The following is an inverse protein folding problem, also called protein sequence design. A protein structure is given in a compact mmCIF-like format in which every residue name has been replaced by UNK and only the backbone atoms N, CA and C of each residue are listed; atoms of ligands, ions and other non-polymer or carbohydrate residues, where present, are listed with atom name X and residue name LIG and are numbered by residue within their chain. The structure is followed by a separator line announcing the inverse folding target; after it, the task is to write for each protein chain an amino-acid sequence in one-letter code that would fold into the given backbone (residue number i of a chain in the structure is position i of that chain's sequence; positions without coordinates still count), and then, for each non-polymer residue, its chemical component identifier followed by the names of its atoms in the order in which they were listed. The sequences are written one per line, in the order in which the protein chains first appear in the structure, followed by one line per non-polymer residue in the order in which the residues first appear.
data_IF_029569754093
#
_entry.id   IF_029569754093
#
_cell.length_a   1.000
_cell.length_b   1.000
_cell.length_c   1.000
_cell.angle_alpha   90.00
_cell.angle_beta   90.00
_cell.angle_gamma   90.00
#
_symmetry.space_group_name_H-M   'P 1'
#
loop_
_entity.id
_entity.type
_entity.pdbx_description
1 polymer ?
#
# COMPACT_ATOMS: atom_id res chain seq x y z
N UNK A 1 -27.12 20.15 -10.75
CA UNK A 1 -26.56 19.30 -10.00
C UNK A 1 -25.98 20.56 -8.97
N UNK A 2 -25.59 20.61 -8.06
CA UNK A 2 -24.47 21.60 -7.38
C UNK A 2 -23.59 21.91 -8.14
N UNK A 3 -23.07 23.09 -8.37
CA UNK A 3 -21.75 23.37 -9.23
C UNK A 3 -20.56 23.05 -8.41
N UNK A 4 -20.39 23.02 -7.17
CA UNK A 4 -19.44 22.89 -6.34
C UNK A 4 -19.16 21.14 -6.14
N UNK A 5 -19.73 20.52 -5.93
CA UNK A 5 -20.15 18.83 -6.43
C UNK A 5 -19.49 18.42 -7.96
N UNK A 6 -19.58 19.46 -8.89
CA UNK A 6 -19.07 18.57 -10.23
C UNK A 6 -17.83 18.77 -10.30
N UNK A 7 -17.08 19.81 -9.23
CA UNK A 7 -15.90 20.51 -9.75
C UNK A 7 -15.13 19.88 -8.53
N UNK A 8 -15.84 19.55 -7.66
CA UNK A 8 -14.45 18.30 -6.79
C UNK A 8 -14.65 17.06 -6.75
N UNK A 9 -15.77 16.84 -8.27
CA UNK A 9 -15.79 15.46 -8.77
C UNK A 9 -14.82 15.47 -9.64
N UNK A 10 -14.62 16.52 -10.95
CA UNK A 10 -13.74 16.35 -11.83
C UNK A 10 -12.07 16.44 -10.87
N UNK A 11 -11.76 17.07 -9.74
CA UNK A 11 -11.10 17.18 -9.02
C UNK A 11 -10.10 15.70 -8.92
N UNK A 12 -11.05 15.03 -7.84
CA UNK A 12 -11.24 14.09 -7.83
C UNK A 12 -10.59 12.74 -8.75
N UNK A 13 -11.43 12.87 -9.89
CA UNK A 13 -11.28 11.89 -10.99
C UNK A 13 -9.82 12.48 -11.88
N UNK A 14 -9.46 13.46 -11.33
CA UNK A 14 -7.88 13.77 -12.11
C UNK A 14 -7.18 13.28 -11.11
N UNK A 15 -7.25 13.30 -9.83
CA UNK A 15 -6.31 12.84 -9.02
C UNK A 15 -6.52 11.30 -9.11
N UNK A 16 -7.49 10.62 -9.20
CA UNK A 16 -7.50 9.33 -9.12
C UNK A 16 -7.15 8.60 -10.80
N UNK A 17 -7.05 9.07 -11.81
CA UNK A 17 -6.76 8.69 -13.24
C UNK A 17 -5.02 9.00 -13.71
N UNK A 18 -4.30 8.99 -12.45
CA UNK A 18 -2.63 9.08 -12.80
C UNK A 18 -2.24 7.78 -12.94
N UNK A 19 -1.41 7.65 -13.97
CA UNK A 19 -0.92 6.34 -14.51
C UNK A 19 -0.02 5.66 -12.85
N UNK A 20 -0.27 4.79 -13.03
CA UNK A 20 0.18 4.23 -11.10
C UNK A 20 0.82 2.82 -11.16
N UNK A 21 1.03 2.48 -12.69
CA UNK A 21 1.85 0.88 -12.97
C UNK A 21 2.84 1.20 -13.71
N UNK A 22 3.86 0.60 -13.92
CA UNK A 22 5.18 -0.05 -14.75
C UNK A 22 4.71 -0.92 -15.12
N UNK A 23 5.32 -1.66 -16.74
CA UNK A 23 5.53 -2.65 -17.21
C UNK A 23 7.06 -3.25 -17.22
N UNK A 24 7.92 -2.74 -16.31
CA UNK A 24 8.87 -2.85 -16.18
C UNK A 24 8.93 -4.21 -15.04
N UNK A 25 9.10 -5.16 -15.43
CA UNK A 25 9.65 -6.36 -14.55
C UNK A 25 9.95 -6.07 -13.08
N UNK A 26 9.62 -6.33 -12.06
CA UNK A 26 10.29 -6.13 -10.37
C UNK A 26 11.05 -7.27 -10.34
N UNK A 27 12.38 -6.72 -10.14
CA UNK A 27 13.66 -7.14 -9.74
C UNK A 27 13.93 -6.57 -8.60
N UNK A 28 13.96 -7.55 -7.42
CA UNK A 28 14.52 -7.26 -6.05
C UNK A 28 15.71 -6.86 -6.07
N UNK A 29 16.68 -7.46 -6.74
CA UNK A 29 18.45 -7.36 -6.86
C UNK A 29 18.13 -5.51 -7.70
N UNK A 30 17.69 -5.29 -7.83
CA UNK A 30 17.41 -3.23 -9.14
C UNK A 30 16.61 -2.78 -7.98
N UNK A 31 16.97 -2.17 -7.34
CA UNK A 31 16.55 -1.32 -6.17
C UNK A 31 15.76 0.07 -7.17
N UNK A 32 14.39 0.34 -6.73
CA UNK A 32 13.75 1.37 -7.60
C UNK A 32 14.44 2.47 -7.71
N UNK A 33 14.01 3.29 -8.49
CA UNK A 33 14.41 4.59 -8.62
C UNK A 33 14.43 5.36 -7.17
N UNK A 34 14.63 6.13 -6.76
CA UNK A 34 14.86 7.40 -6.29
C UNK A 34 15.46 9.01 -6.14
N UNK A 35 14.43 9.00 -7.33
CA UNK A 35 14.81 10.05 -8.43
C UNK A 35 13.13 11.01 -8.34
N UNK A 36 13.22 12.16 -7.45
CA UNK A 36 12.27 13.30 -6.97
C UNK A 36 11.37 13.18 -8.32
N UNK A 37 11.18 13.08 -9.90
CA UNK A 37 9.80 12.30 -10.69
C UNK A 37 9.16 11.52 -9.91
N UNK A 38 9.82 10.85 -9.41
CA UNK A 38 9.32 8.82 -9.45
C UNK A 38 8.74 8.89 -7.86
N UNK A 39 9.23 9.70 -7.06
CA UNK A 39 8.17 10.05 -5.71
C UNK A 39 7.20 10.84 -5.77
N UNK A 40 7.22 11.49 -6.78
CA UNK A 40 6.47 12.42 -7.43
C UNK A 40 4.83 11.64 -8.12
N UNK A 41 5.40 10.92 -8.67
CA UNK A 41 4.60 9.84 -9.28
C UNK A 41 5.08 8.54 -9.87
N UNK A 42 4.71 7.95 -8.27
CA UNK A 42 4.94 6.61 -7.99
C UNK A 42 4.42 5.35 -8.86
N UNK A 43 5.25 4.55 -9.33
CA UNK A 43 4.30 3.51 -10.17
C UNK A 43 5.10 1.93 -10.00
N UNK A 44 4.48 1.33 -9.57
CA UNK A 44 4.71 -0.42 -9.19
C UNK A 44 4.96 -1.03 -10.55
N UNK A 45 6.42 -1.86 -10.60
CA UNK A 45 6.88 -2.47 -10.99
C UNK A 45 6.13 -3.85 -11.38
N UNK A 46 6.00 -4.33 -12.52
CA UNK A 46 5.54 -5.75 -12.96
C UNK A 46 5.71 -6.76 -12.50
N UNK A 47 5.19 -7.87 -11.98
CA UNK A 47 5.22 -9.13 -11.11
C UNK A 47 5.99 -10.17 -12.18
N UNK A 48 6.98 -10.64 -11.71
CA UNK A 48 7.70 -11.75 -13.32
C UNK A 48 6.82 -12.59 -13.75
N UNK A 49 6.00 -13.25 -12.97
CA UNK A 49 4.62 -14.30 -13.28
C UNK A 49 3.54 -14.11 -13.95
N UNK A 50 3.29 -14.62 -14.72
CA UNK A 50 1.80 -14.53 -15.50
C UNK A 50 0.94 -15.37 -14.64
N UNK A 51 -0.18 -15.30 -14.87
CA UNK A 51 -1.32 -16.10 -13.77
C UNK A 51 -1.50 -17.69 -13.92
N UNK A 52 -0.67 -18.51 -15.34
CA UNK A 52 -0.64 -18.93 -15.44
C UNK A 52 0.51 -20.03 -14.96
N UNK A 53 1.68 -19.21 -14.13
CA UNK A 53 1.91 -19.78 -13.03
C UNK A 53 1.86 -20.05 -11.84
N UNK A 54 1.09 -19.43 -11.65
CA UNK A 54 0.47 -19.51 -9.96
C UNK A 54 -0.82 -20.42 -9.52
N UNK A 55 -0.59 -20.96 -8.39
CA UNK A 55 -1.15 -21.97 -8.41
C UNK A 55 -1.90 -21.45 -6.75
N UNK A 56 -3.09 -21.33 -6.22
CA UNK A 56 -4.26 -20.90 -5.63
C UNK A 56 -3.94 -22.32 -4.80
N UNK A 57 -3.37 -21.93 -3.41
CA UNK A 57 -3.27 -22.89 -2.36
C UNK A 57 -4.37 -23.18 -1.27
N UNK A 58 -4.88 -21.91 -0.75
CA UNK A 58 -6.00 -21.43 -0.17
C UNK A 58 -6.30 -19.91 0.23
N UNK A 59 -7.33 -19.62 1.17
CA UNK A 59 -7.63 -18.71 1.46
C UNK A 59 -6.61 -17.90 2.43
N UNK A 60 -6.78 -16.98 2.99
CA UNK A 60 -6.39 -16.65 4.24
C UNK A 60 -6.75 -16.67 5.72
N UNK A 61 -7.63 -17.08 5.72
CA UNK A 61 -8.49 -17.02 7.06
C UNK A 61 -9.14 -18.89 7.11
N UNK A 62 -8.94 -19.40 7.84
CA UNK A 62 -9.31 -20.87 7.67
C UNK A 62 -11.12 -20.10 7.34
N UNK A 63 -11.67 -21.49 6.73
CA UNK A 63 -12.87 -21.61 6.31
C UNK A 63 -13.94 -21.34 6.97
N UNK A 64 -13.82 -22.01 8.47
CA UNK A 64 -14.75 -21.99 9.74
C UNK A 64 -14.83 -20.90 10.00
N UNK A 65 -13.92 -19.73 10.07
CA UNK A 65 -14.16 -18.75 10.87
C UNK A 65 -14.33 -16.77 9.84
N UNK A 66 -15.46 -18.10 9.00
CA UNK A 66 -16.17 -16.85 7.87
C UNK A 66 -17.01 -16.98 8.50
N UNK A 67 -17.87 -15.19 8.39
CA UNK A 67 -19.36 -14.75 8.80
C UNK A 67 -19.60 -13.90 7.45
N UNK A 68 -20.18 -13.93 6.36
CA UNK A 68 -20.51 -13.79 5.41
C UNK A 68 -21.25 -12.45 5.58
N UNK A 69 -22.10 -12.55 6.82
CA UNK A 69 -22.71 -11.37 7.01
C UNK A 69 -22.38 -10.28 7.37
N UNK A 70 -21.12 -10.18 8.64
CA UNK A 70 -20.67 -9.14 8.74
C UNK A 70 -19.07 -9.37 8.32
N UNK A 71 -18.41 -9.83 7.42
CA UNK A 71 -17.51 -9.30 6.52
C UNK A 71 -16.44 -10.39 7.44
N UNK A 72 -16.41 -10.74 8.80
CA UNK A 72 -15.70 -11.23 9.66
C UNK A 72 -15.01 -12.86 9.10
N UNK A 73 -13.92 -13.08 9.29
CA UNK A 73 -12.61 -14.12 8.58
C UNK A 73 -12.75 -14.18 7.17
N UNK A 74 -13.32 -13.31 5.96
CA UNK A 74 -13.38 -13.52 4.92
C UNK A 74 -12.44 -12.64 4.43
N UNK A 75 -11.63 -13.50 3.38
CA UNK A 75 -10.16 -12.99 2.64
C UNK A 75 -10.24 -11.75 1.89
N UNK A 76 -11.47 -10.72 1.99
CA UNK A 76 -11.55 -9.68 1.35
C UNK A 76 -12.68 -8.58 2.63
N UNK A 77 -12.35 -7.42 1.50
CA UNK A 77 -12.83 -6.21 2.31
C UNK A 77 -13.35 -5.24 1.46
N UNK A 78 -13.16 -4.14 1.99
CA UNK A 78 -13.66 -2.86 1.24
C UNK A 78 -12.93 -2.54 -0.32
N UNK A 79 -11.87 -2.90 -0.32
CA UNK A 79 -10.68 -2.75 -1.15
C UNK A 79 -10.78 -3.84 -2.39
N UNK A 80 -10.33 -5.02 -1.97
CA UNK A 80 -10.02 -6.37 -2.34
C UNK A 80 -9.93 -7.86 -1.78
N UNK A 81 -9.95 -8.72 -2.88
CA UNK A 81 -9.79 -10.08 -2.00
C UNK A 81 -8.34 -10.90 -1.85
N UNK A 82 -8.27 -11.37 -1.16
CA UNK A 82 -6.79 -11.83 -0.61
C UNK A 82 -6.65 -13.60 -1.07
N UNK A 83 -6.04 -14.18 -1.79
CA UNK A 83 -5.79 -15.53 -1.64
C UNK A 83 -4.23 -15.60 -1.34
N UNK A 84 -4.06 -16.95 -0.84
CA UNK A 84 -2.51 -17.83 -0.45
C UNK A 84 -2.13 -18.30 -1.91
N UNK A 85 -1.12 -17.99 -2.58
CA UNK A 85 -0.16 -18.28 -3.51
C UNK A 85 1.01 -19.03 -3.32
N UNK A 86 1.09 -19.94 -4.63
CA UNK A 86 2.54 -20.15 -5.06
C UNK A 86 2.46 -19.81 -6.36
N UNK A 87 4.08 -19.72 -6.52
CA UNK A 87 4.60 -19.44 -7.70
C UNK A 87 5.56 -20.94 -8.34
N UNK A 88 5.36 -21.69 -9.21
CA UNK A 88 5.65 -22.94 -9.90
C UNK A 88 5.78 -23.70 -8.69
N UNK A 89 4.80 -23.94 -8.21
CA UNK A 89 4.54 -24.87 -7.11
C UNK A 89 5.44 -25.84 -5.92
N UNK A 90 6.38 -24.79 -6.03
CA UNK A 90 7.82 -25.23 -5.42
C UNK A 90 8.55 -24.54 -4.48
N UNK A 91 8.03 -22.91 -4.64
CA UNK A 91 8.20 -21.75 -3.80
C UNK A 91 7.31 -21.40 -2.33
N UNK A 92 7.49 -20.50 -1.91
CA UNK A 92 7.33 -19.84 -0.94
C UNK A 92 5.78 -19.06 -0.82
N UNK A 93 5.05 -19.32 0.26
CA UNK A 93 3.60 -18.86 -0.05
C UNK A 93 3.87 -17.08 -0.17
N UNK A 94 3.14 -16.99 -0.83
CA UNK A 94 2.40 -15.49 -1.14
C UNK A 94 1.14 -15.33 -1.21
N UNK A 95 0.87 -13.89 -1.35
CA UNK A 95 -0.83 -13.07 -1.32
C UNK A 95 -0.89 -12.74 -2.38
N UNK A 96 -1.32 -12.81 -3.69
CA UNK A 96 -2.11 -12.70 -4.33
C UNK A 96 -3.87 -11.38 -3.98
N UNK A 97 -3.56 -10.30 -3.70
CA UNK A 97 -4.74 -9.24 -3.30
C UNK A 97 -5.24 -8.62 -5.12
N UNK A 98 -6.47 -9.07 -5.10
CA UNK A 98 -7.29 -8.30 -5.91
C UNK A 98 -8.38 -7.12 -5.80
N UNK A 99 -7.72 -6.10 -6.85
CA UNK A 99 -8.52 -4.64 -6.12
C UNK A 99 -9.99 -4.94 -6.88
N UNK A 100 -11.46 -4.47 -6.45
CA UNK A 100 -12.12 -4.81 -7.09
C UNK A 100 -12.83 -3.95 -8.05
N UNK A 101 -11.93 -2.45 -7.49
CA UNK A 101 -12.61 -1.63 -8.90
C UNK A 101 -11.77 -1.26 -9.82
N UNK A 102 -11.71 -1.21 -11.21
CA UNK A 102 -11.76 -1.22 -12.01
C UNK A 102 -11.16 0.14 -13.09
N UNK A 103 -12.11 1.24 -12.47
CA UNK A 103 -12.31 2.45 -12.81
C UNK A 103 -12.08 3.62 -11.31
N UNK A 104 -11.36 4.58 -11.67
CA UNK A 104 -12.05 5.27 -10.52
C UNK A 104 -13.44 5.94 -10.35
N UNK A 105 -13.75 6.62 -9.56
CA UNK A 105 -15.35 7.11 -9.66
C UNK A 105 -15.33 7.41 -8.23
N UNK A 106 -16.43 8.84 -7.92
CA UNK A 106 -16.08 9.64 -7.06
C UNK A 106 -17.87 9.30 -6.04
N UNK A 107 -17.59 9.38 -4.88
CA UNK A 107 -16.43 10.37 -4.13
C UNK A 107 -15.50 9.21 -3.59
N UNK A 108 -14.95 7.78 -3.68
CA UNK A 108 -14.15 7.02 -3.24
C UNK A 108 -13.41 7.76 -3.33
N UNK A 109 -11.77 7.15 -3.16
CA UNK A 109 -10.64 6.81 -3.77
C UNK A 109 -10.40 5.41 -4.51
N UNK A 110 -9.27 5.79 -5.23
CA UNK A 110 -9.49 4.29 -6.46
C UNK A 110 -8.44 3.47 -5.97
N UNK A 111 -8.94 2.53 -4.93
CA UNK A 111 -8.19 1.49 -4.34
C UNK A 111 -6.56 0.76 -5.09
N UNK A 112 -6.90 0.33 -6.14
CA UNK A 112 -6.22 0.02 -7.57
C UNK A 112 -4.79 1.13 -7.32
N UNK A 113 -5.05 2.48 -7.47
CA UNK A 113 -4.24 4.12 -7.51
C UNK A 113 -3.09 3.61 -6.14
N UNK A 114 -3.98 3.91 -5.17
CA UNK A 114 -3.50 4.09 -3.71
C UNK A 114 -3.17 3.02 -3.24
N UNK A 115 -3.28 1.41 -3.78
CA UNK A 115 -2.10 0.69 -2.69
C UNK A 115 -0.49 0.20 -3.98
N UNK A 116 -1.16 1.37 -4.97
CA UNK A 116 0.37 0.61 -6.16
C UNK A 116 1.06 1.88 -5.86
N UNK A 117 0.72 2.87 -5.77
CA UNK A 117 1.77 4.02 -5.71
C UNK A 117 2.18 3.89 -4.17
N UNK A 118 1.51 3.66 -2.47
CA UNK A 118 2.02 3.38 -1.38
C UNK A 118 3.05 2.16 -1.64
N UNK A 119 2.91 0.90 -2.38
CA UNK A 119 3.80 0.22 -2.52
C UNK A 119 5.02 0.27 -2.79
N UNK A 120 4.95 1.13 -4.12
CA UNK A 120 6.31 1.83 -4.73
C UNK A 120 6.62 2.94 -4.20
N UNK A 121 6.04 3.93 -3.18
CA UNK A 121 6.76 4.49 -1.92
C UNK A 121 7.81 4.02 -1.46
N UNK A 122 6.60 2.91 -0.77
CA UNK A 122 7.89 2.53 0.14
C UNK A 122 8.78 1.91 -0.52
N UNK A 123 8.93 0.92 -1.52
CA UNK A 123 10.16 0.29 -1.76
C UNK A 123 11.36 1.74 -2.37
N UNK A 124 10.91 2.79 -2.68
CA UNK A 124 11.89 3.91 -3.33
C UNK A 124 12.37 4.29 -1.76
N UNK A 125 11.17 4.34 -0.59
CA UNK A 125 11.82 4.91 0.57
C UNK A 125 13.23 4.05 1.25
N UNK A 126 12.53 2.71 1.20
CA UNK A 126 13.68 1.85 1.79
C UNK A 126 15.00 1.49 0.78
N UNK A 127 14.59 1.85 -0.08
CA UNK A 127 16.09 1.85 -1.14
C UNK A 127 17.03 2.81 -1.12
N UNK A 128 16.03 4.31 -0.58
CA UNK A 128 17.07 5.55 -0.31
C UNK A 128 17.74 5.55 0.77
N UNK A 129 16.46 4.64 2.54
CA UNK A 129 17.45 4.41 3.41
C UNK A 129 18.46 3.53 3.79
N UNK A 130 18.50 2.34 2.68
CA UNK A 130 19.86 1.49 2.44
C UNK A 130 20.94 2.28 1.81
N UNK A 131 20.49 2.86 0.75
CA UNK A 131 21.64 3.65 0.29
C UNK A 131 22.43 4.90 0.85
N UNK A 132 21.42 5.42 1.98
CA UNK A 132 22.28 6.45 2.81
C UNK A 132 23.05 6.00 4.09
N UNK A 133 22.82 4.45 4.11
CA UNK A 133 23.27 3.89 5.17
C UNK A 133 24.46 3.40 5.15
N UNK A 134 24.62 3.44 3.55
CA UNK A 134 26.09 3.05 2.74
C UNK A 134 27.47 3.67 2.98
N UNK A 135 28.46 3.20 3.38
CA UNK A 135 29.81 3.88 3.51
C UNK A 135 30.37 5.09 2.27
N UNK A 136 29.74 4.38 1.61
CA UNK A 136 30.50 5.35 -0.13
C UNK A 136 29.21 6.50 -0.43
N UNK A 137 27.27 6.73 0.57
CA UNK A 137 26.87 7.79 0.42
C UNK A 137 27.31 9.01 -0.47
N UNK A 138 26.97 8.85 -1.87
CA UNK A 138 27.08 10.20 -2.63
C UNK A 138 25.83 10.92 -2.49
N UNK A 139 24.57 10.34 -2.03
CA UNK A 139 23.13 11.18 -2.12
C UNK A 139 23.12 12.00 -1.14
N UNK A 140 23.91 11.80 0.03
CA UNK A 140 23.74 12.73 1.33
C UNK A 140 22.63 11.66 2.41
N UNK A 141 22.80 12.85 3.41
CA UNK A 141 21.25 11.79 4.71
C UNK A 141 19.78 12.47 4.15
N UNK A 142 18.93 11.43 4.68
CA UNK A 142 17.33 12.09 4.83
C UNK A 142 17.36 13.02 5.71
N UNK A 143 16.67 13.80 5.43
CA UNK A 143 16.69 14.82 6.72
C UNK A 143 14.82 15.01 6.76
N UNK A 144 14.37 15.29 7.77
CA UNK A 144 12.81 15.60 7.63
C UNK A 144 12.30 16.16 8.54
N UNK A 145 11.33 16.97 8.88
CA UNK A 145 10.51 17.80 9.44
C UNK A 145 9.82 17.06 10.11
N UNK A 146 10.47 16.84 11.61
CA UNK A 146 9.84 15.66 12.38
C UNK A 146 8.54 15.95 13.31
N UNK A 147 7.89 16.89 12.75
CA UNK A 147 6.31 17.03 13.25
C UNK A 147 5.69 17.63 12.01
N UNK A 148 5.56 16.84 10.79
CA UNK A 148 4.70 18.06 9.61
C UNK A 148 3.19 18.03 9.96
N UNK A 149 3.04 19.01 10.33
CA UNK A 149 1.63 19.83 10.52
C UNK A 149 1.13 19.97 9.43
N UNK A 150 1.04 20.48 8.33
CA UNK A 150 0.66 20.92 7.04
C UNK A 150 0.91 20.06 5.73
N UNK A 151 0.05 20.26 4.86
CA UNK A 151 0.12 19.12 3.21
C UNK A 151 1.80 19.48 2.80
N UNK A 152 1.84 21.20 2.85
CA UNK A 152 3.50 20.95 2.55
C UNK A 152 4.94 20.91 2.78
N UNK A 153 4.53 20.56 4.18
CA UNK A 153 5.52 19.73 4.95
C UNK A 153 5.49 18.11 5.12
N UNK A 154 4.12 17.63 5.16
CA UNK A 154 4.22 16.11 4.83
C UNK A 154 4.98 16.16 3.37
N UNK A 155 4.28 16.76 2.24
CA UNK A 155 4.70 16.59 1.26
C UNK A 155 6.52 16.73 0.57
N UNK A 156 7.22 17.90 1.83
CA UNK A 156 8.85 17.72 1.73
C UNK A 156 9.08 16.66 2.38
N UNK A 157 8.49 16.05 3.75
CA UNK A 157 9.31 14.81 4.04
C UNK A 157 9.04 13.79 3.12
N UNK A 158 7.99 13.48 2.59
CA UNK A 158 7.91 12.63 1.40
C UNK A 158 8.78 12.90 0.46
N UNK A 159 9.26 13.88 0.21
CA UNK A 159 10.09 14.12 -1.16
C UNK A 159 11.72 14.43 -0.36
N UNK A 160 11.92 13.90 0.55
CA UNK A 160 13.24 14.02 1.37
C UNK A 160 13.67 12.94 1.08
N UNK A 161 13.25 11.72 1.09
CA UNK A 161 13.99 10.12 0.43
C UNK A 161 14.38 10.33 -1.20
N UNK A 162 14.55 11.54 -1.93
CA UNK A 162 14.64 11.48 -2.83
C UNK A 162 16.20 11.88 -3.10
N UNK A 163 17.22 11.38 -4.25
CA UNK A 163 18.90 12.22 -4.65
C UNK A 163 18.54 12.92 -4.74
N UNK A 164 17.81 14.44 -5.12
CA UNK A 164 17.64 15.22 -5.23
C UNK A 164 17.61 16.28 -4.13
N UNK A 165 16.93 15.73 -3.23
CA UNK A 165 16.81 16.52 -1.81
C UNK A 165 17.48 16.06 -1.38
N UNK A 166 18.43 14.90 -1.03
CA UNK A 166 19.64 14.22 -0.16
C UNK A 166 20.50 14.89 -0.32
N UNK A 167 20.97 15.22 -1.68
CA UNK A 167 22.71 15.77 -1.90
C UNK A 167 22.38 17.38 -1.54
N UNK A 168 20.80 18.05 -1.54
CA UNK A 168 20.53 19.12 -0.92
C UNK A 168 21.10 19.66 0.33
N UNK A 169 21.06 18.18 1.00
CA UNK A 169 21.12 18.18 2.42
C UNK A 169 22.72 17.90 3.09
N UNK A 170 23.78 17.81 2.03
CA UNK A 170 25.41 17.62 2.38
C UNK A 170 25.76 18.26 3.32
N UNK A 171 25.89 18.09 4.30
CA UNK A 171 27.03 19.05 5.26
C UNK A 171 25.92 20.05 6.34
N UNK A 172 24.60 19.69 5.88
CA UNK A 172 23.32 20.65 6.35
C UNK A 172 23.60 20.00 8.28
N UNK A 173 23.99 21.19 9.27
CA UNK A 173 24.07 20.79 10.06
C UNK A 173 22.46 21.57 10.85
N UNK A 174 21.14 20.91 10.53
CA UNK A 174 20.30 21.52 11.19
C UNK A 174 19.61 21.04 12.73
N UNK A 175 19.22 21.72 13.85
CA UNK A 175 18.84 21.66 14.80
C UNK A 175 17.38 21.13 14.59
N UNK A 176 16.75 21.83 13.51
CA UNK A 176 15.18 21.35 13.67
C UNK A 176 15.05 20.43 12.85
N UNK A 177 16.06 19.62 11.65
CA UNK A 177 15.67 18.70 11.18
C UNK A 177 16.03 17.29 11.75
N UNK A 178 15.12 16.15 11.38
CA UNK A 178 15.28 14.73 12.16
C UNK A 178 16.01 13.75 11.18
N UNK A 179 16.83 13.54 10.84
CA UNK A 179 17.49 12.40 10.28
C UNK A 179 16.95 10.66 10.47
N UNK A 180 16.34 10.19 9.24
CA UNK A 180 15.92 8.76 9.23
C UNK A 180 16.92 7.91 8.72
N UNK A 181 17.64 7.27 9.42
CA UNK A 181 18.63 6.37 9.18
C UNK A 181 17.89 5.06 9.27
N UNK A 182 16.97 4.47 9.65
CA UNK A 182 16.34 2.93 9.27
C UNK A 182 14.96 3.48 9.16
N UNK A 183 14.31 2.11 8.79
CA UNK A 183 12.59 1.98 8.20
C UNK A 183 12.48 0.71 8.48
N UNK A 184 11.19 1.19 9.50
CA UNK A 184 10.51 -0.44 9.76
C UNK A 184 10.31 -1.41 8.49
N UNK A 185 10.03 -2.67 9.18
CA UNK A 185 9.40 -3.73 8.46
C UNK A 185 8.15 -3.41 8.01
N UNK A 186 8.18 -2.69 6.32
CA UNK A 186 7.38 -3.19 5.80
C UNK A 186 7.35 -4.61 4.95
N UNK A 187 5.48 -4.51 4.79
CA UNK A 187 5.42 -5.98 3.51
C UNK A 187 5.89 -5.58 2.49
N UNK A 188 6.75 -6.52 1.92
CA UNK A 188 7.37 -7.05 0.95
C UNK A 188 6.37 -7.16 -0.35
N UNK A 189 6.20 -6.01 -0.84
CA UNK A 189 5.83 -6.01 -2.82
C UNK A 189 6.64 -6.67 -3.70
N UNK A 190 6.03 -7.43 -4.10
CA UNK A 190 6.54 -8.40 -5.37
C UNK A 190 6.01 -7.72 -6.68
N UNK A 191 4.80 -6.77 -6.79
CA UNK A 191 4.38 -6.37 -8.09
C UNK A 191 3.58 -6.40 -8.40
N UNK A 192 2.83 -5.74 -9.55
CA UNK A 192 1.66 -5.64 -10.03
C UNK A 192 1.37 -6.83 -10.81
N UNK A 193 0.11 -7.29 -11.52
CA UNK A 193 -0.70 -8.04 -12.70
C UNK A 193 -2.01 -7.45 -12.68
N UNK A 194 -2.12 -8.15 -14.11
CA UNK A 194 -3.41 -7.94 -14.39
C UNK A 194 -4.36 -8.78 -15.29
N UNK A 195 -5.17 -9.34 -14.97
CA UNK A 195 -6.84 -10.46 -15.69
C UNK A 195 -7.25 -10.56 -16.03
N UNK A 196 -8.34 -10.65 -16.49
CA UNK A 196 -10.00 -10.73 -16.59
C UNK A 196 -10.50 -11.63 -15.50
N UNK A 197 -11.70 -11.06 -15.04
CA UNK A 197 -12.67 -12.46 -14.64
C UNK A 197 -12.48 -13.65 -14.85
N UNK A 198 -13.13 -13.70 -16.29
CA UNK A 198 -12.39 -15.06 -17.03
C UNK A 198 -11.57 -16.06 -16.74
N UNK A 199 -10.29 -15.20 -16.58
CA UNK A 199 -9.15 -15.82 -16.96
C UNK A 199 -8.59 -16.49 -15.65
N UNK A 200 -9.56 -15.53 -14.64
CA UNK A 200 -8.96 -16.12 -12.86
C UNK A 200 -9.79 -17.20 -12.87
N UNK A 201 -11.15 -16.99 -12.96
CA UNK A 201 -12.06 -17.93 -13.24
C UNK A 201 -11.80 -19.71 -13.52
N UNK A 202 -10.93 -19.52 -14.76
CA UNK A 202 -10.99 -20.74 -15.51
C UNK A 202 -9.30 -21.21 -14.15
N UNK A 203 -8.70 -21.05 -13.44
CA UNK A 203 -7.70 -21.31 -12.49
C UNK A 203 -8.18 -21.02 -10.67
N UNK A 204 -9.36 -20.84 -10.58
CA UNK A 204 -9.32 -21.08 -9.31
C UNK A 204 -10.36 -22.21 -8.94
N UNK A 205 -9.84 -22.89 -7.88
CA UNK A 205 -10.44 -24.03 -7.16
C UNK A 205 -12.34 -23.57 -6.62
N UNK A 206 -12.70 -24.27 -7.10
CA UNK A 206 -14.47 -23.95 -6.85
C UNK A 206 -14.33 -23.52 -5.21
N UNK A 207 -13.87 -24.06 -4.47
CA UNK A 207 -13.40 -24.28 -2.39
C UNK A 207 -13.62 -22.42 -2.13
N UNK A 208 -12.78 -21.75 -3.39
CA UNK A 208 -11.43 -20.80 -3.39
C UNK A 208 -12.32 -19.30 -4.34
N UNK A 209 -13.18 -19.38 -4.47
CA UNK A 209 -14.33 -18.61 -5.47
C UNK A 209 -14.66 -17.18 -4.68
N UNK A 210 -14.31 -16.08 -4.51
CA UNK A 210 -15.05 -15.31 -3.84
C UNK A 210 -16.45 -14.84 -3.89
N UNK A 211 -16.94 -15.58 -2.80
CA UNK A 211 -18.42 -15.15 -2.31
C UNK A 211 -18.47 -13.37 -2.48
N UNK A 212 -20.29 -13.15 -3.16
CA UNK A 212 -20.10 -11.64 -3.53
C UNK A 212 -20.04 -11.56 -1.31
N UNK A 213 -19.62 -9.96 -1.16
CA UNK A 213 -19.52 -9.92 -0.16
C UNK A 213 -19.94 -8.26 -0.04
N UNK A 214 -21.27 -7.99 1.23
CA UNK A 214 -21.15 -6.84 1.33
C UNK A 214 -20.49 -5.95 2.19
N UNK A 215 -20.04 -4.79 1.67
CA UNK A 215 -19.10 -4.41 2.71
C UNK A 215 -19.29 -2.43 2.73
N UNK A 216 -19.94 -1.81 3.63
CA UNK A 216 -20.15 -0.90 3.71
C UNK A 216 -21.69 -0.16 2.58
N UNK A 217 -22.35 -1.29 2.69
CA UNK A 217 -23.35 -1.21 1.44
C UNK A 217 -23.01 -1.62 0.21
N UNK A 218 -21.77 -1.54 -0.36
CA UNK A 218 -21.48 -1.92 -1.82
C UNK A 218 -21.35 -3.71 -1.60
N UNK A 219 -21.69 -4.01 -2.76
CA UNK A 219 -22.38 -5.30 -3.24
C UNK A 219 -20.51 -5.51 -4.02
N UNK A 220 -19.39 -6.16 -3.41
CA UNK A 220 -17.91 -6.40 -4.53
C UNK A 220 -18.56 -7.98 -4.78
N UNK A 221 -18.27 -7.75 -6.22
CA UNK A 221 -17.92 -9.11 -6.85
C UNK A 221 -17.19 -9.32 -8.37
N UNK A 222 -16.34 -9.89 -8.80
CA UNK A 222 -15.85 -10.04 -9.85
C UNK A 222 -17.08 -10.52 -11.08
N UNK A 223 -16.60 -9.86 -11.96
CA UNK A 223 -17.07 -9.61 -13.74
C UNK A 223 -16.08 -10.58 -14.27
N UNK A 224 -16.67 -10.97 -15.02
CA UNK A 224 -15.57 -12.30 -16.08
C UNK A 224 -15.31 -11.01 -17.55
N UNK A 225 -15.72 -10.24 -17.94
CA UNK A 225 -15.17 -9.14 -18.79
C UNK A 225 -14.54 -7.94 -18.27
N UNK A 226 -14.36 -7.37 -17.02
CA UNK A 226 -13.24 -6.68 -16.32
C UNK A 226 -12.00 -6.70 -16.32
N UNK A 227 -10.88 -5.94 -16.46
CA UNK A 227 -9.44 -6.06 -16.41
C UNK A 227 -9.24 -5.90 -15.02
N UNK A 228 -8.50 -7.12 -13.99
CA UNK A 228 -8.20 -6.23 -12.84
C UNK A 228 -7.22 -5.83 -12.37
N UNK A 229 -6.96 -5.23 -11.23
CA UNK A 229 -5.56 -4.91 -11.01
C UNK A 229 -5.45 -6.21 -9.69
N UNK A 230 -4.36 -6.78 -9.91
CA UNK A 230 -3.86 -7.34 -8.33
C UNK A 230 -2.43 -7.31 -8.53
N UNK A 231 -2.25 -7.04 -6.54
CA UNK A 231 -0.60 -7.34 -6.45
C UNK A 231 -0.22 -8.28 -5.72
N UNK A 232 1.21 -8.63 -5.74
CA UNK A 232 1.62 -9.44 -5.09
C UNK A 232 2.65 -9.21 -3.78
N UNK A 233 2.00 -9.86 -2.39
CA UNK A 233 2.99 -9.33 -1.45
C UNK A 233 3.20 -10.80 -0.78
N UNK A 234 4.33 -10.39 -0.26
CA UNK A 234 4.27 -11.55 1.00
C UNK A 234 3.62 -12.27 1.92
N UNK A 235 3.80 -13.49 2.23
CA UNK A 235 2.64 -14.11 3.08
C UNK A 235 3.20 -13.50 4.61
N UNK A 236 2.59 -12.93 5.27
CA UNK A 236 2.95 -12.48 6.85
C UNK A 236 1.41 -13.91 7.59
N UNK A 237 2.34 -14.35 8.50
CA UNK A 237 1.77 -15.68 9.36
C UNK A 237 0.98 -15.18 10.31
N UNK A 238 -0.40 -15.61 10.70
CA UNK A 238 -1.09 -14.94 11.74
C UNK A 238 -0.01 -15.17 13.08
N UNK A 239 -0.04 -13.82 13.47
CA UNK A 239 0.36 -13.45 15.14
C UNK A 239 -0.18 -12.52 16.03
N UNK A 240 0.39 -12.05 17.34
CA UNK A 240 -0.13 -11.19 17.92
C UNK A 240 0.87 -9.74 17.61
N UNK A 241 -0.06 -8.86 17.48
CA UNK A 241 0.91 -7.15 17.17
C UNK A 241 1.62 -6.68 18.57
N UNK A 242 2.71 -6.46 18.29
CA UNK A 242 3.61 -5.67 19.46
C UNK A 242 3.54 -4.36 19.41
N UNK A 243 2.94 -4.18 20.15
CA UNK A 243 2.35 -2.36 20.22
C UNK A 243 3.34 -1.65 19.94
N UNK A 244 4.72 -1.92 20.51
CA UNK A 244 5.87 -0.71 19.97
C UNK A 244 6.59 -1.31 18.85
N UNK A 245 6.06 -2.23 18.16
CA UNK A 245 6.53 -2.10 16.37
C UNK A 245 5.45 -1.92 15.73
N UNK A 246 4.36 -1.74 15.84
CA UNK A 246 3.30 -1.02 15.07
C UNK A 246 4.09 0.57 15.41
N UNK A 247 3.48 0.89 16.30
CA UNK A 247 4.30 2.19 17.11
C UNK A 247 4.92 2.90 16.20
N UNK A 248 6.37 2.14 15.85
CA UNK A 248 7.70 2.36 15.45
C UNK A 248 7.31 2.81 13.48
N UNK A 249 6.37 1.66 13.42
CA UNK A 249 5.73 1.72 11.42
C UNK A 249 5.05 3.49 11.72
N UNK A 250 4.13 3.16 12.65
CA UNK A 250 3.18 4.39 12.71
C UNK A 250 4.29 5.97 12.81
N UNK A 251 5.08 6.05 13.42
CA UNK A 251 6.07 7.01 13.57
C UNK A 251 6.56 7.21 12.17
N UNK A 252 7.13 6.41 11.91
CA UNK A 252 7.47 6.15 10.41
C UNK A 252 7.06 6.71 9.30
N UNK A 253 5.63 6.25 9.24
CA UNK A 253 4.64 6.40 8.13
C UNK A 253 4.59 8.11 8.39
N UNK A 254 4.49 8.77 9.59
CA UNK A 254 3.84 9.96 10.00
C UNK A 254 5.34 11.26 9.52
N UNK A 255 6.34 10.49 9.95
CA UNK A 255 7.09 11.33 9.66
C UNK A 255 7.79 11.42 7.98
N UNK A 256 7.25 10.20 7.52
CA UNK A 256 7.97 10.24 5.50
C UNK A 256 6.50 10.98 4.96
N UNK A 257 5.17 11.80 5.94
CA UNK A 257 4.39 12.51 5.28
C UNK A 257 3.05 11.76 4.93
N UNK A 258 2.79 10.73 5.62
CA UNK A 258 1.53 10.12 5.10
C UNK A 258 0.92 10.04 6.24
N UNK A 259 -0.44 9.92 5.85
CA UNK A 259 -1.59 9.96 6.92
C UNK A 259 -2.43 8.85 6.85
N UNK A 260 -2.83 8.50 7.79
CA UNK A 260 -4.22 7.50 8.48
C UNK A 260 -5.67 8.01 7.94
N UNK A 261 -6.33 7.11 7.28
CA UNK A 261 -7.51 7.33 7.09
C UNK A 261 -8.40 7.11 8.67
N UNK A 262 -8.57 5.63 8.07
CA UNK A 262 -8.74 4.91 9.59
C UNK A 262 -8.73 3.49 9.62
N UNK A 263 -7.25 3.50 10.97
CA UNK A 263 -6.52 2.36 10.94
C UNK A 263 -7.39 1.10 11.48
N UNK A 264 -7.11 -0.01 10.73
CA UNK A 264 -8.04 -0.91 11.57
C UNK A 264 -6.87 -2.35 12.39
N UNK A 265 -7.39 -2.69 13.30
CA UNK A 265 -6.84 -3.53 13.95
C UNK A 265 -6.73 -5.21 13.43
N UNK A 266 -7.72 -5.08 12.18
CA UNK A 266 -7.52 -6.15 11.04
C UNK A 266 -6.75 -6.06 9.81
N UNK A 267 -6.12 -5.04 9.76
CA UNK A 267 -5.10 -5.00 8.59
C UNK A 267 -3.75 -4.52 9.19
N UNK A 268 -3.49 -5.12 10.52
CA UNK A 268 -1.74 -5.35 11.26
C UNK A 268 -1.78 -7.32 11.62
N UNK A 269 -0.67 -7.45 11.24
CA UNK A 269 -0.22 -8.37 11.19
C UNK A 269 1.15 -9.02 11.58
N UNK A 270 1.31 -9.52 13.10
CA UNK A 270 2.83 -9.69 13.65
C UNK A 270 3.64 -8.39 13.34
N UNK A 271 2.81 -7.07 13.45
CA UNK A 271 3.54 -5.81 13.83
C UNK A 271 3.75 -5.31 12.26
N UNK A 272 3.10 -5.68 11.39
CA UNK A 272 3.01 -5.62 9.93
C UNK A 272 1.76 -4.93 9.43
N UNK A 273 1.60 -3.41 8.49
CA UNK A 273 0.99 -3.33 7.78
C UNK A 273 0.49 -3.78 6.82
N UNK A 274 -0.39 -4.56 6.88
CA UNK A 274 -1.19 -5.31 5.11
C UNK A 274 -1.80 -4.90 4.12
N UNK A 275 -2.56 -3.71 4.71
CA UNK A 275 -3.29 -3.04 3.31
C UNK A 275 -2.59 -1.62 3.26
N UNK A 276 -2.11 -1.52 2.22
CA UNK A 276 -1.58 -0.66 1.86
C UNK A 276 -2.52 0.86 2.00
N UNK A 277 -3.70 0.67 1.48
CA UNK A 277 -4.83 1.48 1.33
C UNK A 277 -5.03 2.19 2.51
N UNK A 278 -4.59 1.98 3.39
CA UNK A 278 -4.90 2.34 5.07
C UNK A 278 -4.55 3.74 5.24
N UNK A 279 -3.19 3.70 4.89
CA UNK A 279 -2.44 4.99 4.55
C UNK A 279 -2.47 5.76 3.13
N UNK A 280 -2.29 6.84 3.34
CA UNK A 280 -2.72 8.06 2.11
C UNK A 280 -1.00 9.17 1.81
N UNK A 281 -0.53 8.98 1.17
CA UNK A 281 0.79 9.94 0.53
C UNK A 281 0.23 10.92 0.46
N UNK A 282 0.78 12.15 0.16
CA UNK A 282 0.56 13.52 0.33
C UNK A 282 -0.17 14.23 -1.23
N UNK A 283 0.15 13.21 -1.68
CA UNK A 283 -0.27 13.14 -3.73
C UNK A 283 -1.54 12.46 -3.57
N UNK A 284 -2.16 11.39 -3.16
CA UNK A 284 -3.29 10.98 -3.33
C UNK A 284 -4.39 11.56 -2.90
N UNK A 285 -5.59 10.95 -3.32
CA UNK A 285 -6.68 11.87 -2.76
C UNK A 285 -7.41 11.55 -1.73
N UNK A 286 -7.63 12.07 -0.49
CA UNK A 286 -7.91 11.93 0.35
C UNK A 286 -6.77 11.90 1.54
N UNK A 287 -6.17 12.57 1.40
CA UNK A 287 -5.02 12.91 2.16
C UNK A 287 -5.29 13.93 3.56
N UNK A 288 -4.80 13.83 4.57
CA UNK A 288 -5.76 14.50 5.44
C UNK A 288 -5.32 14.85 6.70
N UNK A 289 -4.55 16.23 6.82
CA UNK A 289 -3.96 16.47 8.39
C UNK A 289 -4.86 15.95 9.67
N UNK A 290 -5.38 15.82 9.70
CA UNK A 290 -6.80 15.12 11.28
C UNK A 290 -5.44 13.10 11.22
N UNK A 291 -5.21 12.95 9.92
CA UNK A 291 -4.52 11.52 9.80
C UNK A 291 -3.56 11.19 10.05
N UNK A 292 -2.48 12.69 10.43
CA UNK A 292 -1.07 12.96 10.72
C UNK A 292 -0.99 13.17 12.26
N UNK A 293 -0.34 12.62 12.93
CA UNK A 293 0.50 12.77 14.31
C UNK A 293 0.77 11.56 15.37
N UNK A 294 1.29 11.74 16.57
CA UNK A 294 1.70 10.90 17.36
C UNK A 294 0.36 10.39 17.39
N UNK A 295 0.26 9.22 17.06
CA UNK A 295 -1.29 8.40 17.47
C UNK A 295 -0.48 7.17 18.17
N UNK A 296 -1.30 7.00 19.25
CA UNK A 296 -1.60 6.16 20.27
C UNK A 296 -1.59 4.67 19.33
N UNK A 297 -0.68 4.00 19.23
CA UNK A 297 -1.19 2.37 18.65
C UNK A 297 -2.12 1.83 19.48
N UNK A 298 -2.05 1.75 20.44
CA UNK A 298 -3.96 1.40 21.25
C UNK A 298 -4.57 1.80 20.33
N UNK A 299 -5.12 2.96 20.38
CA UNK A 299 -6.24 3.14 19.07
C UNK A 299 -6.31 2.27 17.87
N UNK A 300 -5.42 2.03 17.55
CA UNK A 300 -5.07 1.08 16.13
C UNK A 300 -5.79 -0.35 16.64
N UNK A 301 -5.59 -1.07 18.00
CA UNK A 301 -5.14 -2.33 17.91
C UNK A 301 -6.30 -2.82 18.89
N UNK A 302 -7.28 -2.09 19.47
CA UNK A 302 -8.05 -1.85 19.94
C UNK A 302 -9.35 -2.17 19.25
N UNK A 303 -9.86 -3.99 19.21
CA UNK A 303 -10.90 -4.44 18.34
C UNK A 303 -12.17 -4.00 19.16
N UNK A 304 -12.86 -3.03 18.01
CA UNK A 304 -14.20 -2.38 19.09
C UNK A 304 -15.46 -4.12 19.14
N UNK A 305 -15.27 -4.29 20.18
CA UNK A 305 -15.85 -5.11 20.33
C UNK A 305 -17.49 -4.94 20.55
#
# INVERSE_FOLDING_TARGET
MNPEWEQRAEKALKMTSQPFLDDNIMDHESPPSCAKSDLKRPRLRKFPFDLDSISFVGGIYPYQSRNVWTGQGIDGGLDGYNWKIRVQNSGPTYVLKLLWDTEPWYPHYFAPQRECQNAALLQAMEAAVADAARPDNTNGPILVIPGPRVWSEAYENMLAFSNEARRRCIGVQSHDLMSITSMPRMRKCYGWMQFTGEELYRRLPRRLIPPCVEVDKVVRSIDDEKLYTAVVYEFIEEAANDVDVVKSVMEFLWHAGFSYLWPKADNWKAGVLVDLSDIVNPRSYGWERQGCGETDPSFVLETYT
#
